data_IF_079330520573
#
_entry.id   IF_079330520573
#
_cell.length_a   1.000
_cell.length_b   1.000
_cell.length_c   1.000
_cell.angle_alpha   90.00
_cell.angle_beta   90.00
_cell.angle_gamma   90.00
#
_symmetry.space_group_name_H-M   'P 1'
#
loop_
_entity.id
_entity.type
_entity.pdbx_description
1 polymer ?
#
# COMPACT_ATOMS: atom_id res chain seq x y z
N UNK A 1 27.48 22.69 -38.22
CA UNK A 1 27.37 23.00 -39.59
C UNK A 1 27.97 24.10 -40.13
N UNK A 2 29.63 24.60 -40.32
CA UNK A 2 29.87 25.78 -40.84
C UNK A 2 29.29 26.18 -42.46
N UNK A 3 28.20 27.35 -42.12
CA UNK A 3 28.20 27.54 -43.68
C UNK A 3 29.15 28.57 -44.38
N UNK A 4 30.13 28.91 -45.16
CA UNK A 4 30.76 29.92 -45.89
C UNK A 4 29.79 30.39 -46.94
N UNK A 5 29.73 31.36 -46.89
CA UNK A 5 29.09 32.15 -48.16
C UNK A 5 30.28 32.91 -48.97
N UNK A 6 30.78 32.78 -50.05
CA UNK A 6 31.80 33.64 -50.76
C UNK A 6 31.03 34.60 -51.66
N UNK A 7 31.25 35.56 -51.50
CA UNK A 7 30.80 36.86 -52.69
C UNK A 7 31.86 37.62 -53.52
N UNK A 8 32.17 37.40 -54.44
CA UNK A 8 33.23 38.56 -54.96
C UNK A 8 32.31 40.06 -55.15
N UNK A 9 33.20 40.70 -55.09
CA UNK A 9 32.96 42.30 -55.49
C UNK A 9 33.29 42.70 -57.14
N UNK A 10 32.70 43.58 -57.67
CA UNK A 10 32.76 44.33 -58.66
C UNK A 10 34.50 44.59 -59.19
N UNK A 11 35.45 44.64 -58.20
CA UNK A 11 36.59 45.01 -58.11
C UNK A 11 37.40 43.34 -57.93
N UNK A 12 36.87 42.32 -57.95
CA UNK A 12 37.39 41.16 -57.59
C UNK A 12 37.53 40.64 -56.70
N UNK A 13 37.31 41.18 -55.21
CA UNK A 13 37.73 41.15 -53.92
C UNK A 13 36.82 39.86 -53.44
N UNK A 14 37.03 39.10 -53.02
CA UNK A 14 36.50 37.79 -52.09
C UNK A 14 36.60 38.22 -50.47
N UNK A 15 35.05 38.81 -50.64
CA UNK A 15 34.31 38.43 -48.92
C UNK A 15 34.01 37.32 -48.56
N UNK A 16 34.32 36.98 -47.57
CA UNK A 16 33.80 35.92 -46.44
C UNK A 16 33.26 35.75 -45.30
N UNK A 17 32.09 35.64 -45.23
CA UNK A 17 31.12 35.93 -44.51
C UNK A 17 30.90 34.78 -43.64
N UNK A 18 31.37 34.83 -42.61
CA UNK A 18 31.89 32.98 -41.45
C UNK A 18 30.46 33.79 -40.68
N UNK A 19 29.23 32.81 -40.60
CA UNK A 19 28.32 32.88 -39.00
C UNK A 19 28.95 31.72 -38.39
N UNK A 20 29.14 32.43 -37.22
CA UNK A 20 29.31 32.02 -35.78
C UNK A 20 28.29 31.88 -35.03
N UNK A 21 27.96 30.66 -34.98
CA UNK A 21 26.76 30.10 -34.20
C UNK A 21 27.30 30.06 -32.45
N UNK A 22 26.86 30.74 -32.22
CA UNK A 22 27.59 30.94 -30.51
C UNK A 22 26.94 29.81 -29.85
N UNK A 23 27.42 28.69 -29.40
CA UNK A 23 26.91 27.81 -28.96
C UNK A 23 26.19 27.90 -27.26
N UNK A 24 25.80 28.99 -26.97
CA UNK A 24 25.11 29.47 -25.70
C UNK A 24 23.70 29.67 -25.45
N UNK A 25 23.12 28.61 -26.25
CA UNK A 25 21.30 28.39 -26.18
C UNK A 25 21.27 27.27 -25.14
N UNK A 26 20.26 27.57 -24.04
CA UNK A 26 20.75 25.98 -23.17
C UNK A 26 20.16 24.78 -23.97
N UNK A 27 20.96 23.97 -23.57
CA UNK A 27 21.08 22.78 -24.92
C UNK A 27 19.85 22.07 -24.84
N UNK A 28 19.22 21.90 -25.58
CA UNK A 28 17.81 21.77 -26.53
C UNK A 28 17.83 19.93 -26.36
N UNK A 29 18.97 19.66 -26.01
CA UNK A 29 19.19 17.94 -26.30
C UNK A 29 19.37 17.42 -24.58
N UNK A 30 19.65 18.41 -23.78
CA UNK A 30 20.14 18.15 -22.39
C UNK A 30 18.49 17.78 -21.63
N UNK A 31 17.77 19.15 -21.80
CA UNK A 31 16.61 19.82 -21.59
C UNK A 31 15.39 18.50 -22.06
N UNK A 32 15.70 18.14 -23.08
CA UNK A 32 14.60 16.81 -24.01
C UNK A 32 15.09 15.52 -23.33
N UNK A 33 16.29 15.34 -22.99
CA UNK A 33 17.01 14.10 -22.21
C UNK A 33 16.29 13.86 -21.07
N UNK A 34 16.47 15.04 -20.43
CA UNK A 34 16.30 14.85 -18.82
C UNK A 34 14.25 14.81 -18.42
N UNK A 35 13.78 15.18 -19.83
CA UNK A 35 12.38 15.15 -19.70
C UNK A 35 12.08 13.50 -20.27
N UNK A 36 12.84 13.02 -21.21
CA UNK A 36 12.52 11.76 -21.61
C UNK A 36 12.99 10.74 -20.54
N UNK A 37 13.73 11.09 -19.62
CA UNK A 37 14.16 10.12 -18.22
C UNK A 37 13.46 10.23 -17.30
N UNK A 38 12.46 11.70 -17.25
CA UNK A 38 11.47 11.71 -16.01
C UNK A 38 10.49 11.26 -16.49
N UNK A 39 10.16 11.37 -17.51
CA UNK A 39 8.61 10.25 -18.20
C UNK A 39 9.04 9.03 -17.69
N UNK A 40 10.49 8.41 -18.28
CA UNK A 40 10.64 7.15 -18.13
C UNK A 40 10.39 6.33 -16.84
N UNK A 41 10.97 7.26 -15.76
CA UNK A 41 11.18 6.80 -14.56
C UNK A 41 9.09 7.15 -13.72
N UNK A 42 8.34 7.87 -14.25
CA UNK A 42 7.19 8.04 -14.30
C UNK A 42 6.34 6.71 -14.54
N UNK A 43 6.53 6.08 -15.54
CA UNK A 43 6.16 5.20 -16.62
C UNK A 43 6.06 4.34 -15.36
N UNK A 44 8.21 3.83 -15.29
CA UNK A 44 7.66 2.51 -14.32
C UNK A 44 7.70 2.48 -13.06
N UNK A 45 7.24 3.58 -12.04
CA UNK A 45 6.45 3.83 -10.84
C UNK A 45 5.13 3.14 -11.11
N UNK A 46 4.71 4.16 -12.58
CA UNK A 46 3.06 3.65 -12.62
C UNK A 46 3.18 2.17 -12.46
N UNK A 47 4.16 1.60 -13.78
CA UNK A 47 4.21 -0.05 -14.37
C UNK A 47 4.14 -1.15 -12.75
N UNK A 48 5.23 -0.65 -12.06
CA UNK A 48 5.37 -1.14 -10.93
C UNK A 48 5.33 -1.35 -9.51
N UNK A 49 4.35 -0.50 -9.67
CA UNK A 49 3.68 -0.48 -8.14
C UNK A 49 3.35 -1.60 -7.72
N UNK A 50 3.24 -2.23 -6.76
CA UNK A 50 2.36 -3.53 -6.09
C UNK A 50 1.16 -3.07 -5.37
N UNK A 51 0.74 -1.81 -5.76
CA UNK A 51 -1.22 -1.93 -6.05
C UNK A 51 -1.47 -1.32 -7.39
N UNK A 52 -3.02 -1.68 -7.72
CA UNK A 52 -3.82 -0.95 -8.62
C UNK A 52 -3.90 0.24 -8.61
N UNK A 53 -4.36 0.90 -10.01
CA UNK A 53 -4.21 1.98 -9.94
C UNK A 53 -5.03 2.43 -11.32
N UNK A 54 -5.98 2.92 -11.30
CA UNK A 54 -7.20 3.10 -12.45
C UNK A 54 -7.38 4.44 -12.62
N UNK A 55 -7.19 4.96 -13.81
CA UNK A 55 -7.46 6.84 -13.95
C UNK A 55 -8.70 7.26 -14.48
N UNK A 56 -9.35 7.81 -14.29
CA UNK A 56 -10.95 8.03 -15.05
C UNK A 56 -10.90 9.47 -15.53
N UNK A 57 -11.65 9.96 -16.71
CA UNK A 57 -11.91 11.18 -17.43
C UNK A 57 -12.58 11.80 -16.28
N UNK A 58 -12.72 12.98 -16.27
CA UNK A 58 -14.10 14.18 -15.21
C UNK A 58 -15.45 13.31 -15.48
N UNK A 59 -15.64 12.89 -16.63
CA UNK A 59 -17.35 11.90 -16.76
C UNK A 59 -17.02 10.37 -16.21
N UNK A 60 -16.00 10.24 -15.59
CA UNK A 60 -16.21 8.77 -14.99
C UNK A 60 -16.21 7.66 -15.65
N UNK A 61 -15.35 8.05 -16.78
CA UNK A 61 -14.70 6.93 -17.89
C UNK A 61 -13.34 6.76 -17.38
N UNK A 62 -13.38 5.02 -17.51
CA UNK A 62 -12.08 4.48 -17.06
C UNK A 62 -11.21 4.53 -18.40
N UNK A 63 -10.33 5.79 -18.45
CA UNK A 63 -8.93 5.54 -19.76
C UNK A 63 -7.90 5.26 -19.48
N UNK A 64 -7.04 4.86 -18.53
CA UNK A 64 -5.83 3.99 -18.22
C UNK A 64 -5.78 3.01 -16.92
N UNK A 65 -5.29 2.28 -16.99
CA UNK A 65 -4.82 1.56 -15.49
C UNK A 65 -3.43 0.54 -15.68
N UNK A 66 -2.87 0.86 -14.42
CA UNK A 66 -1.73 -0.27 -14.63
C UNK A 66 -1.51 -1.73 -14.62
N UNK A 67 -0.33 -2.31 -15.18
CA UNK A 67 -0.70 -3.91 -15.01
C UNK A 67 -0.76 -4.51 -13.81
N UNK A 68 -0.56 -4.19 -12.25
CA UNK A 68 -1.03 -4.50 -11.53
C UNK A 68 -2.69 -4.74 -11.18
N UNK A 69 -3.61 -3.84 -11.46
CA UNK A 69 -4.78 -3.57 -11.60
C UNK A 69 -5.36 -4.63 -12.84
N UNK A 70 -4.72 -4.46 -14.07
CA UNK A 70 -5.27 -5.67 -14.42
C UNK A 70 -4.67 -7.15 -14.05
N UNK A 71 -3.73 -7.55 -13.43
CA UNK A 71 -3.42 -8.75 -12.73
C UNK A 71 -4.63 -8.88 -11.90
N UNK A 72 -4.52 -7.73 -10.54
CA UNK A 72 -5.38 -7.93 -9.54
C UNK A 72 -7.35 -8.47 -10.17
N UNK A 73 -7.58 -7.92 -11.07
CA UNK A 73 -9.24 -7.96 -11.57
C UNK A 73 -8.74 -9.22 -12.57
N UNK A 74 -8.41 -9.94 -12.96
CA UNK A 74 -8.08 -11.17 -13.38
C UNK A 74 -8.61 -11.02 -15.05
N UNK A 75 -7.95 -9.27 -15.59
CA UNK A 75 -8.16 -9.24 -16.83
C UNK A 75 -7.23 -10.28 -17.69
N UNK A 76 -7.84 -10.51 -18.86
CA UNK A 76 -7.14 -10.80 -20.36
C UNK A 76 -6.18 -9.75 -20.84
N UNK A 77 -7.31 -8.44 -21.40
CA UNK A 77 -6.10 -7.55 -21.89
C UNK A 77 -6.81 -5.92 -20.61
N UNK A 78 -6.41 -4.74 -20.95
CA UNK A 78 -6.70 -3.77 -20.25
C UNK A 78 -8.33 -3.52 -21.08
N UNK A 79 -7.82 -3.62 -22.58
CA UNK A 79 -9.46 -3.33 -23.58
C UNK A 79 -10.62 -3.69 -22.91
N UNK A 80 -10.41 -5.07 -21.87
CA UNK A 80 -11.66 -5.54 -21.28
C UNK A 80 -12.54 -4.62 -20.02
N UNK A 81 -11.79 -3.58 -19.51
CA UNK A 81 -12.07 -2.40 -18.51
C UNK A 81 -11.92 -1.39 -19.19
N UNK A 82 -11.35 -0.67 -19.92
CA UNK A 82 -11.62 0.89 -20.47
C UNK A 82 -12.91 0.91 -21.19
N UNK A 83 -13.23 2.39 -21.37
CA UNK A 83 -14.10 2.86 -21.09
C UNK A 83 -15.73 2.33 -20.09
N UNK A 84 -15.66 1.86 -19.37
CA UNK A 84 -16.52 1.57 -18.07
C UNK A 84 -16.82 2.82 -17.64
N UNK A 85 -18.66 3.19 -16.98
CA UNK A 85 -18.10 4.00 -15.87
C UNK A 85 -18.00 4.20 -14.03
N UNK A 86 -17.20 4.56 -14.10
CA UNK A 86 -17.18 4.58 -12.45
C UNK A 86 -18.67 4.38 -11.77
N UNK A 87 -18.90 5.67 -12.13
CA UNK A 87 -20.48 5.48 -11.29
C UNK A 87 -21.67 4.47 -11.65
N UNK A 88 -21.90 3.83 -12.36
CA UNK A 88 -22.34 2.36 -13.09
C UNK A 88 -22.03 1.09 -12.58
N UNK A 89 -20.69 1.10 -11.46
CA UNK A 89 -19.84 -0.15 -11.33
C UNK A 89 -20.98 -0.46 -10.06
N UNK A 90 -21.31 -1.58 -10.20
CA UNK A 90 -22.34 -2.42 -9.10
C UNK A 90 -22.44 -2.73 -8.01
N UNK A 91 -20.42 -2.71 -7.67
CA UNK A 91 -19.98 -3.67 -6.59
C UNK A 91 -19.52 -2.02 -5.77
N UNK A 92 -19.15 -1.40 -6.60
CA UNK A 92 -18.50 -0.04 -5.52
C UNK A 92 -19.66 0.64 -4.55
N UNK A 93 -19.11 1.03 -3.24
CA UNK A 93 -20.03 1.40 -2.53
C UNK A 93 -20.87 2.87 -3.08
N UNK A 94 -21.91 3.17 -2.88
CA UNK A 94 -22.82 4.03 -3.21
C UNK A 94 -22.25 5.36 -2.29
N UNK A 95 -21.74 4.93 -1.09
CA UNK A 95 -20.86 6.49 -0.43
C UNK A 95 -19.74 7.08 -1.58
N UNK A 96 -19.05 6.11 -1.74
CA UNK A 96 -17.76 6.35 -2.78
C UNK A 96 -18.16 6.99 -3.84
N UNK A 97 -19.03 6.57 -4.23
CA UNK A 97 -19.48 7.53 -5.90
C UNK A 97 -20.16 8.59 -5.32
N UNK A 98 -20.64 8.91 -4.14
CA UNK A 98 -21.54 10.55 -3.89
C UNK A 98 -19.97 11.35 -3.74
N UNK A 99 -19.43 10.30 -3.15
CA UNK A 99 -18.13 11.31 -2.59
C UNK A 99 -17.37 11.63 -3.67
N UNK A 100 -17.04 10.80 -4.93
CA UNK A 100 -16.43 11.32 -6.24
C UNK A 100 -17.47 11.86 -6.82
N UNK A 101 -18.96 12.20 -6.90
CA UNK A 101 -19.66 13.14 -7.84
C UNK A 101 -19.49 14.49 -7.13
N UNK A 102 -18.88 14.64 -5.49
CA UNK A 102 -18.82 15.63 -4.79
C UNK A 102 -17.39 16.41 -4.78
N UNK A 103 -16.19 15.66 -5.96
CA UNK A 103 -15.09 15.73 -6.15
C UNK A 103 -13.88 15.59 -4.38
N UNK A 104 -14.73 14.58 -3.81
CA UNK A 104 -13.91 14.32 -2.32
C UNK A 104 -12.93 13.50 -2.33
N UNK A 105 -11.48 13.90 -1.98
CA UNK A 105 -11.19 12.72 -1.55
C UNK A 105 -11.46 11.48 -0.46
N UNK A 106 -11.58 10.31 -0.84
CA UNK A 106 -11.59 9.74 0.56
C UNK A 106 -11.04 7.71 0.16
N UNK A 107 -11.20 7.41 1.23
CA UNK A 107 -10.47 5.91 1.96
C UNK A 107 -11.69 4.84 2.11
N UNK A 108 -11.39 4.28 1.30
CA UNK A 108 -12.92 3.16 1.47
C UNK A 108 -11.94 1.97 1.25
N UNK A 109 -12.53 0.83 2.73
CA UNK A 109 -12.65 -0.46 2.70
C UNK A 109 -13.60 -1.37 2.19
N UNK A 110 -13.79 -2.26 1.37
CA UNK A 110 -14.96 -2.77 1.19
C UNK A 110 -14.50 -4.14 0.56
N UNK A 111 -15.27 -5.71 0.71
CA UNK A 111 -15.07 -7.09 -0.59
C UNK A 111 -15.57 -6.50 -1.74
N UNK A 112 -15.47 -6.95 -2.19
CA UNK A 112 -15.22 -6.69 -4.13
C UNK A 112 -15.27 -8.19 -4.71
N UNK A 113 -16.68 -8.97 -4.57
CA UNK A 113 -17.60 -10.07 -5.26
C UNK A 113 -17.95 -10.12 -6.69
N UNK A 114 -16.56 -10.91 -6.86
CA UNK A 114 -16.74 -10.53 -8.80
C UNK A 114 -17.76 -11.66 -8.76
N UNK A 115 -18.99 -12.27 -8.23
CA UNK A 115 -19.91 -12.84 -8.77
C UNK A 115 -21.24 -12.01 -9.11
N UNK A 116 -20.59 -10.72 -8.76
CA UNK A 116 -21.90 -9.20 -8.75
C UNK A 116 -21.55 -8.70 -9.59
N UNK A 117 -20.15 -9.07 -10.59
CA UNK A 117 -19.91 -8.44 -11.95
C UNK A 117 -20.92 -8.21 -12.53
N UNK A 118 -22.07 -9.32 -13.07
CA UNK A 118 -22.72 -9.39 -13.81
C UNK A 118 -21.71 -9.63 -15.42
N UNK A 119 -22.48 -8.82 -16.56
CA UNK A 119 -22.12 -7.78 -17.57
C UNK A 119 -21.27 -6.66 -17.31
N UNK A 120 -20.85 -6.25 -16.21
CA UNK A 120 -20.55 -4.48 -16.42
C UNK A 120 -19.22 -4.83 -17.06
N UNK A 121 -18.41 -5.79 -16.90
CA UNK A 121 -16.69 -6.15 -17.61
C UNK A 121 -16.40 -7.52 -17.81
N UNK A 122 -15.54 -7.32 -18.58
CA UNK A 122 -14.86 -9.01 -18.99
C UNK A 122 -13.85 -9.06 -18.07
N UNK A 123 -14.29 -10.33 -17.39
CA UNK A 123 -13.07 -11.03 -16.37
C UNK A 123 -12.78 -12.39 -16.33
N UNK A 124 -11.59 -12.71 -16.38
CA UNK A 124 -11.57 -14.34 -16.28
C UNK A 124 -12.38 -15.25 -15.58
N UNK A 125 -12.05 -14.56 -14.00
CA UNK A 125 -12.66 -14.42 -12.31
C UNK A 125 -14.22 -14.31 -12.78
N UNK A 126 -14.59 -15.26 -12.10
CA UNK A 126 -16.89 -15.07 -12.02
C UNK A 126 -17.01 -15.62 -10.86
N UNK A 127 -16.27 -15.97 -9.94
CA UNK A 127 -16.38 -15.45 -8.21
C UNK A 127 -15.39 -15.66 -7.49
N UNK A 128 -15.96 -15.74 -6.35
CA UNK A 128 -14.85 -15.61 -5.20
C UNK A 128 -15.22 -13.95 -5.20
N UNK A 129 -13.99 -13.53 -3.87
CA UNK A 129 -13.69 -12.13 -3.21
C UNK A 129 -12.45 -11.85 -3.08
N UNK A 130 -12.29 -10.17 -2.99
CA UNK A 130 -11.11 -9.43 -2.54
C UNK A 130 -11.65 -8.86 -1.48
N UNK A 131 -10.72 -8.59 -0.62
CA UNK A 131 -11.15 -7.23 0.23
C UNK A 131 -9.80 -6.11 -0.20
N UNK A 132 -10.67 -5.09 -0.84
CA UNK A 132 -10.08 -3.75 -1.43
C UNK A 132 -9.97 -2.96 -0.40
N UNK A 133 -8.73 -2.51 -0.06
CA UNK A 133 -8.70 -0.77 0.30
C UNK A 133 -8.70 0.25 -0.76
N UNK A 134 -9.36 1.24 -0.93
CA UNK A 134 -9.52 2.25 -2.51
C UNK A 134 -9.03 3.46 -1.87
N UNK A 135 -8.11 4.07 -2.27
CA UNK A 135 -8.02 5.49 -2.18
C UNK A 135 -8.36 6.42 -3.58
N UNK A 136 -9.48 7.15 -3.64
CA UNK A 136 -10.20 7.93 -4.29
C UNK A 136 -9.70 9.45 -4.16
N UNK A 137 -8.44 9.87 -5.00
CA UNK A 137 -8.22 11.18 -5.24
C UNK A 137 -8.78 11.99 -6.45
N UNK A 138 -9.15 13.11 -6.47
CA UNK A 138 -9.69 14.19 -7.36
C UNK A 138 -8.52 14.83 -8.08
N UNK A 139 -7.89 14.84 -9.51
CA UNK A 139 -6.83 15.44 -9.61
C UNK A 139 -7.74 17.04 -10.76
N UNK A 140 -6.71 17.91 -10.25
CA UNK A 140 -7.14 19.30 -10.99
C UNK A 140 -5.70 19.60 -11.99
N UNK A 141 -6.18 20.87 -12.82
CA UNK A 141 -5.86 21.58 -13.86
C UNK A 141 -5.09 22.66 -12.66
N UNK A 142 -4.05 23.87 -13.11
CA UNK A 142 -3.38 24.75 -12.45
C UNK A 142 -4.68 26.28 -12.34
N UNK A 143 -6.02 25.53 -13.41
CA UNK A 143 -6.72 26.43 -13.04
C UNK A 143 -7.84 25.88 -12.05
N UNK A 144 -7.82 24.92 -11.11
CA UNK A 144 -8.51 24.27 -10.46
C UNK A 144 -9.78 23.72 -11.19
N UNK A 145 -9.78 23.38 -12.58
CA UNK A 145 -11.08 22.51 -12.71
C UNK A 145 -10.45 21.36 -12.75
N UNK A 146 -11.67 20.15 -12.35
CA UNK A 146 -11.58 18.73 -12.30
C UNK A 146 -11.23 18.23 -13.56
N UNK A 147 -10.18 17.62 -13.98
CA UNK A 147 -9.27 16.96 -15.02
C UNK A 147 -9.57 15.33 -14.99
N UNK A 148 -9.22 14.79 -13.39
CA UNK A 148 -9.23 13.07 -13.65
C UNK A 148 -9.97 12.61 -11.95
N UNK A 149 -10.43 11.40 -12.08
CA UNK A 149 -9.99 10.46 -10.88
C UNK A 149 -9.21 9.88 -10.91
N UNK A 150 -8.13 9.58 -10.17
CA UNK A 150 -6.92 8.74 -9.79
C UNK A 150 -7.84 7.51 -8.37
N UNK A 151 -8.20 6.34 -8.50
CA UNK A 151 -8.03 5.34 -7.82
C UNK A 151 -6.96 4.41 -7.77
N UNK A 152 -6.62 4.28 -6.23
CA UNK A 152 -5.54 3.19 -5.77
C UNK A 152 -6.04 2.57 -5.19
N UNK A 153 -5.73 0.97 -6.12
CA UNK A 153 -6.79 -0.26 -4.94
C UNK A 153 -5.03 -1.37 -4.62
N UNK A 154 -5.48 -1.59 -3.53
CA UNK A 154 -4.73 -2.38 -2.75
C UNK A 154 -5.78 -3.60 -2.09
N UNK A 155 -4.99 -5.01 -2.73
CA UNK A 155 -5.66 -6.38 -1.94
C UNK A 155 -5.04 -6.25 -0.69
N UNK A 156 -6.15 -6.86 0.14
CA UNK A 156 -5.27 -6.52 1.51
C UNK A 156 -5.91 -7.96 1.84
N UNK A 157 -6.52 -8.90 0.94
CA UNK A 157 -7.07 -10.63 1.07
C UNK A 157 -6.48 -11.53 2.11
N UNK A 158 -5.11 -11.55 1.90
CA UNK A 158 -4.21 -11.93 2.91
C UNK A 158 -3.92 -11.37 3.93
N UNK A 159 -3.93 -10.27 4.23
CA UNK A 159 -3.53 -9.42 5.27
C UNK A 159 -5.16 -10.10 6.34
N UNK A 160 -6.39 -9.69 5.46
CA UNK A 160 -7.04 -9.76 6.29
C UNK A 160 -7.74 -11.17 6.98
N UNK A 161 -7.17 -12.00 5.71
CA UNK A 161 -7.13 -13.60 6.39
C UNK A 161 -6.34 -14.09 7.45
N UNK A 162 -4.98 -13.46 7.32
CA UNK A 162 -4.23 -13.71 8.39
C UNK A 162 -4.59 -13.13 10.03
N UNK A 163 -5.04 -11.75 9.64
CA UNK A 163 -5.59 -11.12 10.75
C UNK A 163 -6.33 -12.10 11.51
N UNK A 164 -7.62 -12.50 10.90
CA UNK A 164 -8.84 -13.51 11.17
C UNK A 164 -8.74 -14.44 11.74
N UNK A 165 -7.98 -15.34 11.55
CA UNK A 165 -7.11 -16.53 11.96
C UNK A 165 -6.15 -16.35 13.51
N UNK A 166 -5.98 -15.31 13.43
CA UNK A 166 -5.12 -14.94 14.73
C UNK A 166 -6.39 -14.22 15.68
N UNK A 167 -7.20 -13.89 15.40
CA UNK A 167 -8.47 -13.34 16.31
C UNK A 167 -9.51 -14.48 16.90
N UNK A 168 -9.25 -15.50 15.81
CA UNK A 168 -10.09 -17.17 16.29
C UNK A 168 -9.13 -17.64 17.19
N UNK A 169 -7.89 -17.85 17.23
CA UNK A 169 -7.23 -18.44 17.49
C UNK A 169 -6.79 -17.74 19.09
N UNK A 170 -7.34 -16.03 19.04
CA UNK A 170 -7.29 -15.86 20.48
C UNK A 170 -8.46 -16.07 20.95
N UNK A 171 -9.43 -16.08 19.91
CA UNK A 171 -11.22 -16.45 21.17
C UNK A 171 -10.86 -17.72 21.23
N UNK A 172 -10.43 -18.89 20.91
CA UNK A 172 -10.22 -20.67 20.86
C UNK A 172 -9.08 -20.52 22.19
N UNK A 173 -8.72 -19.45 22.55
CA UNK A 173 -7.41 -19.59 23.42
C UNK A 173 -8.11 -19.13 24.98
N UNK A 174 -9.53 -18.05 24.70
CA UNK A 174 -9.99 -17.45 25.94
C UNK A 174 -10.89 -18.66 26.15
N UNK A 175 -11.74 -19.13 25.02
CA UNK A 175 -12.38 -20.37 25.73
C UNK A 175 -11.79 -21.75 26.13
N UNK A 176 -10.44 -21.96 25.89
CA UNK A 176 -10.35 -22.93 26.42
C UNK A 176 -9.34 -22.47 28.29
N UNK A 177 -8.92 -21.09 28.03
CA UNK A 177 -8.53 -20.71 29.59
C UNK A 177 -9.44 -20.46 30.38
N UNK A 178 -10.99 -20.19 30.17
CA UNK A 178 -11.82 -20.21 31.33
C UNK A 178 -11.93 -21.77 31.31
N UNK A 179 -11.90 -22.54 30.84
CA UNK A 179 -12.16 -23.91 30.69
C UNK A 179 -11.40 -25.24 31.81
N UNK A 180 -9.76 -24.60 31.17
CA UNK A 180 -8.98 -26.00 31.64
C UNK A 180 -8.31 -24.80 33.12
N UNK A 181 -8.26 -23.31 33.19
CA UNK A 181 -7.87 -22.79 33.89
C UNK A 181 -6.31 -22.71 33.89
N UNK A 182 -5.84 -22.63 32.31
CA UNK A 182 -4.38 -22.13 31.77
C UNK A 182 -4.20 -20.38 31.67
N UNK A 183 -3.49 -19.86 32.26
CA UNK A 183 -2.78 -19.00 32.06
C UNK A 183 -2.13 -18.72 30.96
N UNK A 184 -1.39 -18.03 29.70
CA UNK A 184 -0.63 -18.04 29.28
C UNK A 184 0.92 -16.73 29.56
N UNK A 185 1.55 -16.41 29.25
CA UNK A 185 2.62 -14.95 30.00
C UNK A 185 3.73 -15.36 28.96
N UNK A 186 4.06 -14.01 28.25
CA UNK A 186 5.74 -14.59 27.19
C UNK A 186 5.86 -13.17 27.99
N UNK A 187 7.00 -13.27 28.54
CA UNK A 187 8.30 -12.45 29.07
C UNK A 187 9.61 -12.59 28.54
N UNK A 188 10.24 -11.42 27.94
CA UNK A 188 11.69 -11.22 27.52
C UNK A 188 12.45 -11.12 28.65
N UNK A 189 12.95 -11.96 29.63
CA UNK A 189 13.74 -11.71 30.68
C UNK A 189 15.26 -10.41 30.72
N UNK A 190 15.57 -10.19 28.62
CA UNK A 190 16.54 -9.59 29.27
C UNK A 190 16.45 -7.87 29.16
N UNK A 191 15.10 -7.55 28.43
CA UNK A 191 14.97 -6.58 28.01
C UNK A 191 13.43 -6.26 29.12
N UNK A 192 13.32 -7.14 29.88
CA UNK A 192 11.90 -7.04 31.14
C UNK A 192 10.86 -6.57 30.44
N UNK A 193 10.46 -7.35 29.17
CA UNK A 193 8.64 -6.75 28.47
C UNK A 193 8.52 -7.95 28.44
N UNK A 194 7.40 -7.94 28.00
CA UNK A 194 6.27 -9.42 27.62
C UNK A 194 4.71 -8.35 27.83
N UNK A 195 3.71 -9.66 28.15
CA UNK A 195 2.48 -9.87 28.06
C UNK A 195 2.27 -11.06 28.67
N UNK A 196 0.75 -11.00 29.46
CA UNK A 196 0.00 -12.35 29.52
C UNK A 196 -1.50 -11.65 29.38
N UNK A 197 -1.82 -12.89 29.47
CA UNK A 197 -3.61 -13.36 28.98
C UNK A 197 -4.08 -12.87 30.60
N UNK A 198 -5.23 -12.18 30.31
CA UNK A 198 -6.13 -11.82 31.66
C UNK A 198 -6.30 -13.33 32.82
N UNK A 199 -6.30 -14.40 31.79
CA UNK A 199 -6.78 -15.60 32.39
C UNK A 199 -5.88 -15.91 33.74
N UNK A 200 -4.05 -15.33 33.35
CA UNK A 200 -3.11 -15.99 33.96
C UNK A 200 -3.12 -15.30 35.14
N UNK A 201 -3.22 -13.91 35.41
CA UNK A 201 -3.36 -12.98 36.37
C UNK A 201 -4.69 -13.50 37.23
N UNK A 202 -5.33 -13.68 36.69
CA UNK A 202 -6.52 -14.46 37.02
C UNK A 202 -6.32 -15.85 38.07
N UNK A 203 -5.73 -16.51 37.31
CA UNK A 203 -5.24 -17.92 38.42
C UNK A 203 -4.21 -17.69 39.29
N UNK A 204 -3.47 -16.70 39.00
CA UNK A 204 -2.39 -16.50 39.81
C UNK A 204 -3.23 -15.58 41.24
N UNK A 205 -4.41 -15.43 40.88
CA UNK A 205 -4.77 -14.35 41.84
C UNK A 205 -4.18 -12.77 41.97
N UNK A 206 -3.83 -12.16 41.10
CA UNK A 206 -2.98 -11.33 40.71
C UNK A 206 -4.23 -10.13 39.88
N UNK A 207 -3.74 -8.26 39.86
CA UNK A 207 -4.88 -7.75 39.30
C UNK A 207 -3.93 -7.38 37.67
N UNK A 208 -4.93 -7.97 36.72
CA UNK A 208 -4.54 -7.55 35.44
C UNK A 208 -3.61 -6.38 35.31
N UNK A 209 -3.50 -5.11 36.40
CA UNK A 209 -2.78 -3.69 35.71
C UNK A 209 -1.23 -4.06 36.56
N UNK A 210 -1.12 -5.52 37.51
CA UNK A 210 0.19 -5.86 37.79
C UNK A 210 1.21 -5.95 37.16
N UNK A 211 2.30 -5.10 36.85
CA UNK A 211 3.29 -5.37 36.13
C UNK A 211 3.88 -6.36 35.65
N UNK A 212 4.05 -7.27 34.72
CA UNK A 212 4.83 -8.70 34.65
C UNK A 212 6.43 -8.77 35.37
N UNK A 213 6.95 -7.79 35.34
CA UNK A 213 7.93 -7.58 36.48
C UNK A 213 8.28 -7.79 37.51
N UNK A 214 6.91 -7.41 37.92
CA UNK A 214 6.59 -7.34 39.67
C UNK A 214 6.36 -8.68 39.96
N UNK A 215 5.58 -9.52 39.40
CA UNK A 215 5.46 -11.04 39.34
C UNK A 215 6.32 -12.25 38.54
N UNK A 216 6.60 -11.99 37.37
CA UNK A 216 7.91 -12.54 37.35
C UNK A 216 9.37 -12.21 37.75
N UNK A 217 10.23 -13.01 38.50
CA UNK A 217 11.44 -12.76 39.18
C UNK A 217 10.91 -12.89 40.69
N UNK A 218 9.63 -12.13 41.55
CA UNK A 218 9.20 -12.23 42.54
C UNK A 218 8.90 -13.99 42.95
N UNK A 219 8.32 -14.79 42.22
CA UNK A 219 7.44 -15.75 42.32
C UNK A 219 6.44 -16.22 43.61
N UNK A 220 6.13 -14.92 44.11
CA UNK A 220 5.26 -15.11 45.04
C UNK A 220 4.54 -16.37 45.48
N UNK A 221 3.82 -16.75 44.53
CA UNK A 221 2.74 -17.81 44.12
C UNK A 221 3.37 -19.36 43.69
N UNK A 222 4.54 -19.34 43.97
CA UNK A 222 5.33 -20.51 43.67
C UNK A 222 5.56 -21.03 45.33
N UNK A 223 5.45 -22.18 45.32
CA UNK A 223 5.67 -22.62 46.68
C UNK A 223 6.95 -22.99 47.23
N UNK A 224 7.40 -22.54 48.21
CA UNK A 224 8.70 -21.92 49.04
C UNK A 224 9.67 -22.90 48.62
N UNK A 225 9.70 -24.41 48.14
CA UNK A 225 10.24 -25.49 47.91
C UNK A 225 11.44 -24.87 46.24
N UNK A 226 10.01 -24.99 45.39
CA UNK A 226 9.82 -24.59 44.06
C UNK A 226 10.42 -23.27 43.78
N UNK A 227 10.72 -22.34 44.76
CA UNK A 227 10.72 -20.54 44.62
C UNK A 227 12.20 -20.73 44.19
N UNK A 228 13.29 -21.03 45.02
CA UNK A 228 14.42 -21.18 45.05
C UNK A 228 15.08 -21.72 43.61
N UNK A 229 14.29 -22.78 42.92
CA UNK A 229 14.74 -23.38 41.69
C UNK A 229 14.17 -22.45 41.11
N UNK A 230 13.33 -21.86 40.77
CA UNK A 230 12.67 -21.27 39.68
C UNK A 230 13.67 -19.84 39.50
N UNK A 231 14.20 -19.19 41.05
CA UNK A 231 14.90 -17.58 40.77
C UNK A 231 16.42 -18.18 40.56
N UNK A 232 17.03 -19.33 40.72
CA UNK A 232 18.23 -19.77 40.34
C UNK A 232 18.30 -20.44 38.42
N UNK A 233 17.52 -20.66 38.05
CA UNK A 233 17.01 -21.12 37.01
C UNK A 233 17.20 -19.44 36.06
N UNK A 234 15.84 -18.77 36.44
CA UNK A 234 16.19 -17.45 35.82
C UNK A 234 17.39 -16.51 35.55
N UNK A 235 18.32 -16.87 36.67
CA UNK A 235 19.54 -15.90 36.83
C UNK A 235 20.88 -16.76 35.67
N UNK A 236 20.28 -18.10 35.94
CA UNK A 236 21.80 -18.90 34.87
C UNK A 236 21.05 -18.66 33.24
N UNK A 237 19.65 -18.20 33.17
CA UNK A 237 19.16 -17.60 31.58
C UNK A 237 19.76 -16.43 31.45
N UNK A 238 19.51 -15.58 32.01
CA UNK A 238 20.17 -14.49 32.32
C UNK A 238 21.78 -14.18 32.12
N UNK A 239 22.36 -15.25 32.73
CA UNK A 239 23.62 -15.26 32.01
C UNK A 239 23.63 -15.97 31.02
N UNK A 240 23.32 -16.75 30.06
CA UNK A 240 23.31 -17.33 29.05
C UNK A 240 23.93 -19.04 29.55
N UNK A 241 23.39 -19.26 30.19
CA UNK A 241 23.67 -20.49 30.76
C UNK A 241 22.31 -21.52 30.33
#
# INVERSE_FOLDING_TARGET
>A
SKICLQRTDENGNVKVYGIAETQDGPDMSSASQALQERNRLLHNIYKYLPVGIELYNREGILIDMNDKEQEMFHLKQKEDLLGINIFENPIFPEEMKSKLRKHENADFTFRYDFSKIDNYYKTQKKTGTIDLVTKVTSLYDDNHNLTNYLLINADKTETTVAYNKIQEFESHFELIDDYAKVGYANYDLLNEQGYAQRSWYKNLGEKTETPLSEIIGTYNHLHPDDRTIMLDFLQNVKRGL
#
